data_IF_986211088630
#
_entry.id   IF_986211088630
#
_cell.length_a   1.000
_cell.length_b   1.000
_cell.length_c   1.000
_cell.angle_alpha   90.00
_cell.angle_beta   90.00
_cell.angle_gamma   90.00
#
_symmetry.space_group_name_H-M   'P 1'
#
loop_
_entity.id
_entity.type
_entity.pdbx_description
1 polymer ?
#
# COMPACT_ATOMS: atom_id res chain seq x y z
N UNK A 1 12.96 4.00 18.79
CA UNK A 1 12.81 4.16 17.80
C UNK A 1 12.07 3.63 16.92
N UNK A 2 11.85 3.57 17.27
CA UNK A 2 11.68 2.60 16.31
C UNK A 2 10.41 3.15 15.02
N UNK A 3 9.69 4.29 15.86
CA UNK A 3 8.59 4.64 14.84
C UNK A 3 8.56 5.03 13.12
N UNK A 4 9.46 4.33 13.17
CA UNK A 4 10.26 4.86 11.63
C UNK A 4 9.14 4.20 10.61
N UNK A 5 9.20 2.42 11.05
CA UNK A 5 7.99 1.95 10.06
C UNK A 5 6.89 1.99 10.76
N UNK A 6 6.04 2.82 11.13
CA UNK A 6 4.60 2.70 11.76
C UNK A 6 3.82 3.32 10.52
N UNK A 7 4.55 4.45 9.16
CA UNK A 7 3.86 4.63 8.25
C UNK A 7 3.86 3.41 7.26
N UNK A 8 4.83 2.83 7.27
CA UNK A 8 5.32 1.76 6.07
C UNK A 8 4.37 0.69 6.09
N UNK A 9 4.21 0.27 7.74
CA UNK A 9 3.19 -0.44 8.15
C UNK A 9 1.82 -0.40 7.80
N UNK A 10 1.49 0.82 8.19
CA UNK A 10 0.02 1.46 8.09
C UNK A 10 -0.54 0.90 6.29
N UNK A 11 0.63 1.74 5.85
CA UNK A 11 0.18 1.92 4.52
C UNK A 11 -0.20 0.37 3.25
N UNK A 12 1.16 -0.56 4.04
CA UNK A 12 1.03 -1.84 3.79
C UNK A 12 0.02 -2.35 4.16
N UNK A 13 -0.59 -2.47 5.31
CA UNK A 13 -1.58 -3.21 5.69
C UNK A 13 -2.98 -2.34 4.79
N UNK A 14 -3.36 -1.20 4.39
CA UNK A 14 -3.94 -0.30 3.57
C UNK A 14 -4.36 -1.64 2.14
N UNK A 15 -3.14 -0.93 1.85
CA UNK A 15 -2.98 -1.97 0.07
C UNK A 15 -3.85 -3.58 0.59
N UNK A 16 -2.91 -4.20 1.55
CA UNK A 16 -3.46 -5.31 1.85
C UNK A 16 -4.85 -5.21 1.60
N UNK A 17 -5.58 -4.42 2.79
CA UNK A 17 -6.88 -4.40 2.78
C UNK A 17 -8.01 -4.10 1.76
N UNK A 18 -7.17 -3.32 0.67
CA UNK A 18 -8.18 -2.84 -0.40
C UNK A 18 -8.10 -3.99 -1.53
N UNK A 19 -6.60 -4.71 -1.79
CA UNK A 19 -6.56 -5.59 -2.32
C UNK A 19 -7.36 -6.86 -2.11
N UNK A 20 -7.36 -7.49 -0.59
CA UNK A 20 -8.30 -8.20 -0.88
C UNK A 20 -10.08 -8.20 -0.81
N UNK A 21 -10.03 -7.06 -0.42
CA UNK A 21 -11.39 -6.71 -1.16
C UNK A 21 -11.85 -6.57 -2.22
N UNK A 22 -10.85 -6.20 -3.29
CA UNK A 22 -11.30 -6.84 -4.59
C UNK A 22 -10.92 -8.24 -5.02
N UNK A 23 -11.03 -9.13 -3.90
CA UNK A 23 -10.38 -10.57 -4.32
C UNK A 23 -9.38 -10.78 -5.07
N UNK A 24 -8.58 -10.09 -4.81
CA UNK A 24 -7.12 -10.05 -5.58
C UNK A 24 -5.64 -10.76 -5.24
N UNK A 25 -5.06 -11.94 -5.41
CA UNK A 25 -4.00 -12.14 -4.92
C UNK A 25 -3.05 -11.26 -5.08
N UNK A 26 -1.74 -11.64 -4.53
CA UNK A 26 -0.46 -10.44 -4.74
C UNK A 26 -0.37 -10.86 -5.71
N UNK A 27 -0.22 -11.65 -6.69
CA UNK A 27 0.54 -12.27 -7.96
C UNK A 27 -0.23 -11.65 -8.84
N UNK A 28 -1.65 -11.85 -8.82
CA UNK A 28 -2.72 -11.40 -9.79
C UNK A 28 -2.25 -9.47 -9.83
N UNK A 29 -2.80 -8.70 -8.49
CA UNK A 29 -2.22 -7.25 -8.07
C UNK A 29 -1.16 -7.08 -8.64
N UNK A 30 -0.10 -7.14 -8.55
CA UNK A 30 0.97 -7.02 -8.80
C UNK A 30 1.03 -6.42 -10.85
N UNK A 31 0.59 -7.76 -11.24
CA UNK A 31 0.59 -8.05 -12.46
C UNK A 31 -0.25 -6.96 -13.07
N UNK A 32 -1.29 -6.81 -12.31
CA UNK A 32 -1.96 -5.32 -13.00
C UNK A 32 -1.25 -3.67 -12.53
N UNK A 33 -0.55 -4.06 -11.36
CA UNK A 33 0.45 -2.76 -11.22
C UNK A 33 1.26 -2.36 -12.20
N UNK A 34 2.06 -3.42 -12.98
CA UNK A 34 2.89 -3.98 -13.82
C UNK A 34 4.36 -4.02 -12.73
N UNK A 35 4.07 -4.26 -11.56
CA UNK A 35 5.27 -4.35 -10.31
C UNK A 35 5.64 -5.92 -9.56
N UNK A 36 6.61 -6.19 -9.87
CA UNK A 36 7.28 -7.26 -9.09
C UNK A 36 6.68 -7.97 -8.09
N UNK A 37 5.86 -8.90 -7.75
CA UNK A 37 5.02 -9.45 -6.60
C UNK A 37 5.85 -9.45 -5.68
N UNK A 38 7.15 -9.74 -5.34
CA UNK A 38 8.18 -9.82 -4.07
C UNK A 38 7.73 -8.24 -3.59
N UNK A 39 8.00 -7.23 -4.72
CA UNK A 39 8.17 -5.73 -4.07
C UNK A 39 6.89 -5.85 -3.75
N UNK A 40 5.54 -6.04 -3.97
CA UNK A 40 4.61 -5.64 -3.73
C UNK A 40 4.16 -6.81 -2.23
N UNK A 41 4.44 -7.62 -2.52
CA UNK A 41 4.93 -8.32 -1.02
C UNK A 41 5.75 -7.75 0.27
N UNK A 42 6.55 -6.90 -0.19
CA UNK A 42 7.52 -6.14 1.01
C UNK A 42 6.45 -4.75 1.49
N UNK A 43 5.69 -4.24 0.04
CA UNK A 43 4.92 -3.22 -0.03
C UNK A 43 4.41 -3.59 1.81
N UNK A 44 3.11 -4.66 1.14
CA UNK A 44 2.21 -4.81 2.17
C UNK A 44 2.81 -5.30 3.46
N UNK A 45 4.25 -5.71 3.64
CA UNK A 45 4.83 -6.12 4.92
C UNK A 45 4.74 -5.07 5.54
N UNK A 46 5.11 -3.59 5.18
CA UNK A 46 6.01 -2.86 5.66
C UNK A 46 7.53 -2.53 5.66
N UNK A 47 8.21 -3.39 4.42
CA UNK A 47 9.59 -3.65 4.28
C UNK A 47 9.74 -2.27 3.12
N UNK A 48 8.88 -1.57 2.49
CA UNK A 48 9.48 -0.93 1.51
C UNK A 48 8.98 0.62 1.73
N UNK A 49 9.84 1.30 1.34
CA UNK A 49 9.61 2.79 1.23
C UNK A 49 9.51 2.93 0.12
N UNK A 50 7.88 3.51 -0.18
CA UNK A 50 7.62 3.37 -1.63
C UNK A 50 7.53 4.34 -2.44
N UNK A 51 7.84 4.57 -2.92
CA UNK A 51 8.11 6.35 -4.39
C UNK A 51 7.06 6.21 -4.89
N UNK A 52 6.53 7.74 -4.49
CA UNK A 52 5.05 8.26 -4.97
C UNK A 52 4.69 7.94 -5.98
N UNK A 53 5.44 7.68 -7.52
CA UNK A 53 4.89 7.18 -8.36
C UNK A 53 4.23 5.85 -8.37
N UNK A 54 4.94 4.85 -7.47
CA UNK A 54 4.61 3.47 -7.31
C UNK A 54 3.07 3.46 -6.09
N UNK A 55 2.90 4.55 -5.64
CA UNK A 55 1.83 4.60 -4.72
C UNK A 55 0.56 4.88 -5.73
N UNK A 56 0.86 6.20 -6.58
CA UNK A 56 0.05 6.46 -7.83
C UNK A 56 -0.71 5.05 -8.86
N UNK A 57 0.41 4.35 -8.69
CA UNK A 57 0.13 2.98 -9.64
C UNK A 57 -0.54 1.82 -8.99
N UNK A 58 -0.61 1.67 -7.47
CA UNK A 58 -1.14 1.28 -6.79
C UNK A 58 -3.06 1.65 -6.86
N UNK A 59 -2.87 2.96 -6.33
CA UNK A 59 -4.23 3.71 -6.01
C UNK A 59 -5.11 3.79 -7.13
N UNK A 60 -4.91 3.55 -8.58
CA UNK A 60 -5.06 3.57 -10.10
C UNK A 60 -5.63 1.78 -10.37
N UNK A 61 -4.52 1.21 -9.74
CA UNK A 61 -4.99 -0.74 -10.02
C UNK A 61 -6.34 -0.60 -9.19
N UNK A 62 -5.81 -0.41 -7.88
CA UNK A 62 -7.08 -0.45 -6.90
C UNK A 62 -8.87 0.24 -7.59
N UNK A 63 -8.44 1.72 -7.82
CA UNK A 63 -9.27 2.34 -8.61
C UNK A 63 -9.84 3.03 -7.01
N UNK A 64 -8.73 3.65 -6.43
CA UNK A 64 -9.05 4.52 -5.38
C UNK A 64 -7.97 5.66 -5.56
N UNK A 65 -8.55 6.43 -5.33
CA UNK A 65 -7.99 8.14 -5.02
C UNK A 65 -6.70 7.91 -4.24
N UNK A 66 -5.46 8.84 -4.24
CA UNK A 66 -4.53 8.77 -3.21
C UNK A 66 -4.88 9.17 -2.12
N UNK A 67 -5.85 9.86 -1.61
CA UNK A 67 -6.89 9.94 -0.24
C UNK A 67 -7.20 8.38 -0.11
N UNK A 68 -7.82 7.88 -0.36
CA UNK A 68 -8.55 7.16 -0.38
C UNK A 68 -7.50 6.06 0.14
N UNK A 69 -5.95 5.65 -0.18
CA UNK A 69 -5.35 4.48 -0.15
C UNK A 69 -4.64 5.07 0.95
N UNK A 70 -4.43 6.46 0.75
CA UNK A 70 -3.44 6.75 2.45
C UNK A 70 -4.59 7.21 3.96
N UNK A 71 -5.96 6.73 3.60
CA UNK A 71 -6.78 7.06 4.57
C UNK A 71 -6.80 6.66 6.09
N UNK A 72 -6.60 7.71 7.13
CA UNK A 72 -6.22 7.02 8.50
C UNK A 72 -4.81 6.71 8.80
N UNK A 73 -4.16 7.17 8.19
CA UNK A 73 -2.32 6.48 7.99
C UNK A 73 -2.20 7.14 8.91
N UNK A 74 -1.85 8.71 8.79
CA UNK A 74 -1.46 9.61 9.27
C UNK A 74 -2.50 10.11 10.39
N UNK A 75 -3.21 10.03 10.72
CA UNK A 75 -4.48 10.91 11.55
C UNK A 75 -4.61 10.42 12.52
N UNK A 76 -3.68 9.69 13.66
CA UNK A 76 -3.18 9.62 14.88
C UNK A 76 -2.60 10.90 15.15
N UNK A 77 -2.22 11.93 14.24
CA UNK A 77 -1.04 12.46 14.88
C UNK A 77 -1.70 13.33 15.40
N UNK A 78 -2.11 14.04 15.37
CA UNK A 78 -2.68 14.35 16.05
C UNK A 78 -2.67 15.16 17.03
N UNK A 79 -2.30 15.43 17.47
CA UNK A 79 -2.65 15.64 18.08
C UNK A 79 -2.37 16.31 18.36
#
# INVERSE_FOLDING_TARGET
MVANNDILIKFGNRVRELRKAQGLSQEAFAARCGLDRTYIGGVERGQRNIALRNVEIIAKTLNVSISELTQGISGEQQQ
#
